data_IF_413449723454
#
_entry.id   IF_413449723454
#
_cell.length_a   1.000
_cell.length_b   1.000
_cell.length_c   1.000
_cell.angle_alpha   90.00
_cell.angle_beta   90.00
_cell.angle_gamma   90.00
#
_symmetry.space_group_name_H-M   'P 1'
#
loop_
_entity.id
_entity.type
_entity.pdbx_description
1 polymer ?
#
# COMPACT_ATOMS: atom_id res chain seq x y z
N UNK A 1 0.81 -8.58 -13.07
CA UNK A 1 1.26 -8.97 -12.06
C UNK A 1 0.37 -10.34 -12.14
N UNK A 2 1.17 -11.61 -11.62
CA UNK A 2 0.12 -12.82 -11.48
C UNK A 2 -0.66 -12.79 -9.84
N UNK A 3 -1.97 -13.96 -10.27
CA UNK A 3 -2.88 -14.12 -9.35
C UNK A 3 -2.09 -14.53 -8.18
N UNK A 4 -0.95 -15.39 -8.17
CA UNK A 4 -0.43 -15.73 -7.03
C UNK A 4 0.54 -15.07 -6.37
N UNK A 5 0.54 -13.95 -6.74
CA UNK A 5 1.88 -13.08 -6.06
C UNK A 5 0.88 -12.37 -4.99
N UNK A 6 1.08 -12.27 -3.99
CA UNK A 6 0.78 -11.75 -2.66
C UNK A 6 0.92 -9.88 -2.74
N UNK A 7 0.19 -9.01 -2.36
CA UNK A 7 0.31 -7.42 -2.06
C UNK A 7 0.17 -7.33 -0.34
N UNK A 8 0.67 -6.68 -0.04
CA UNK A 8 0.54 -6.02 1.53
C UNK A 8 -0.76 -4.90 1.59
N UNK A 9 -1.32 -4.61 1.93
CA UNK A 9 -2.25 -3.39 2.33
C UNK A 9 -2.22 -3.05 3.24
N UNK A 10 -1.69 -1.79 3.95
CA UNK A 10 -1.00 -0.94 5.03
C UNK A 10 -2.80 -0.03 5.32
N UNK A 11 -3.67 -0.52 6.39
CA UNK A 11 -4.99 0.31 6.90
C UNK A 11 -5.54 -0.39 7.95
N UNK A 12 -5.67 0.42 8.51
CA UNK A 12 -6.42 0.24 9.39
C UNK A 12 -7.91 0.02 9.82
N UNK A 13 -8.59 0.10 8.69
CA UNK A 13 -10.24 0.13 8.80
C UNK A 13 -10.33 -1.36 8.18
N UNK A 14 -11.23 -2.29 9.51
CA UNK A 14 -10.80 -4.01 9.13
C UNK A 14 -12.43 -4.09 8.22
N UNK A 15 -13.10 -2.96 7.45
CA UNK A 15 -13.36 -3.17 6.24
C UNK A 15 -13.27 -3.00 5.11
N UNK A 16 -12.19 -2.56 5.08
CA UNK A 16 -11.27 -1.95 4.04
C UNK A 16 -10.75 -3.22 3.54
N UNK A 17 -9.72 -3.75 4.67
CA UNK A 17 -9.33 -4.89 4.99
C UNK A 17 -9.76 -6.28 4.04
N UNK A 18 -10.95 -6.01 4.62
CA UNK A 18 -11.80 -7.33 4.64
C UNK A 18 -12.06 -7.45 2.89
N UNK A 19 -12.65 -6.04 1.94
CA UNK A 19 -12.40 -5.99 0.63
C UNK A 19 -11.36 -6.19 -0.24
N UNK A 20 -10.35 -5.68 0.74
CA UNK A 20 -9.03 -6.24 -0.66
C UNK A 20 -8.45 -7.43 -0.06
N UNK A 21 -8.97 -8.19 1.04
CA UNK A 21 -8.85 -9.65 0.99
C UNK A 21 -9.63 -10.33 0.22
N UNK A 22 -11.16 -9.84 -0.08
CA UNK A 22 -11.95 -10.59 -0.65
C UNK A 22 -11.57 -10.31 -2.57
N UNK A 23 -10.75 -9.37 -2.70
CA UNK A 23 -10.36 -9.12 -4.21
C UNK A 23 -8.79 -9.28 -4.39
N UNK A 24 -8.19 -9.71 -3.81
CA UNK A 24 -6.64 -9.80 -3.88
C UNK A 24 -6.42 -10.34 -2.93
N UNK A 25 -5.05 -11.26 -3.82
CA UNK A 25 -4.52 -12.54 -2.75
C UNK A 25 -3.31 -11.69 -1.87
N UNK A 26 -3.74 -10.99 -0.57
CA UNK A 26 -3.25 -9.81 0.40
C UNK A 26 -3.25 -10.36 1.54
N UNK A 27 -2.38 -9.59 2.48
CA UNK A 27 -2.11 -9.75 4.01
C UNK A 27 -2.58 -7.99 3.98
N UNK A 28 -2.59 -8.03 5.53
CA UNK A 28 -3.53 -6.22 5.68
C UNK A 28 -2.62 -6.48 7.09
N UNK A 29 -1.90 -5.24 6.89
CA UNK A 29 -1.53 -4.72 7.93
C UNK A 29 -1.92 -3.53 8.74
N UNK A 30 -1.99 -3.32 9.60
CA UNK A 30 -2.74 -1.93 10.76
C UNK A 30 -2.04 -0.95 10.99
N UNK A 31 -0.65 -1.13 10.35
CA UNK A 31 0.25 0.04 11.66
C UNK A 31 1.79 -0.16 10.69
N UNK A 32 2.45 0.87 10.72
CA UNK A 32 3.36 1.03 10.17
C UNK A 32 4.74 -0.37 10.87
N UNK A 33 4.63 -0.25 11.68
CA UNK A 33 5.38 -2.18 12.94
C UNK A 33 4.77 -3.28 12.22
N UNK A 34 3.37 -3.34 12.03
CA UNK A 34 3.43 -4.55 11.51
C UNK A 34 3.64 -4.83 10.21
N UNK A 35 3.40 -3.70 9.62
CA UNK A 35 3.90 -3.86 7.91
C UNK A 35 5.38 -4.13 8.27
N UNK A 36 5.81 -3.47 8.30
CA UNK A 36 7.82 -3.89 8.48
C UNK A 36 7.87 -5.08 9.16
N UNK A 37 7.15 -5.84 9.97
CA UNK A 37 7.51 -7.29 10.47
C UNK A 37 7.11 -8.31 8.81
N UNK A 38 5.74 -7.68 8.44
CA UNK A 38 5.74 -8.67 7.13
C UNK A 38 6.25 -8.83 5.99
N UNK A 39 6.84 -7.44 6.00
CA UNK A 39 7.68 -6.97 4.93
C UNK A 39 9.41 -7.73 5.25
N UNK A 40 9.81 -7.86 6.20
CA UNK A 40 10.62 -8.77 6.15
C UNK A 40 10.77 -10.19 6.89
N UNK A 41 9.37 -10.74 6.72
CA UNK A 41 9.22 -12.44 6.97
C UNK A 41 8.19 -12.74 5.59
N UNK A 42 8.06 -12.07 4.28
CA UNK A 42 7.29 -12.14 3.53
C UNK A 42 7.52 -11.19 2.21
N UNK A 43 7.89 -12.28 1.18
CA UNK A 43 8.12 -11.18 -0.29
C UNK A 43 6.30 -11.14 -0.61
N UNK A 44 6.73 -9.36 -1.20
CA UNK A 44 5.38 -9.23 -1.89
C UNK A 44 5.72 -8.52 -3.21
N UNK A 45 4.82 -8.64 -3.95
CA UNK A 45 4.88 -8.13 -5.09
C UNK A 45 4.70 -6.25 -5.41
N UNK A 46 3.64 -5.68 -4.59
CA UNK A 46 3.14 -4.62 -4.34
C UNK A 46 3.24 -4.36 -2.65
N UNK A 47 3.18 -2.88 -2.49
CA UNK A 47 2.35 -2.81 -1.34
C UNK A 47 1.44 -1.57 -1.66
N UNK A 48 0.03 -1.83 -1.30
CA UNK A 48 -1.39 -0.51 -0.94
C UNK A 48 -0.58 -0.07 0.35
N UNK A 49 -0.60 1.65 0.52
CA UNK A 49 -0.67 2.03 2.16
C UNK A 49 -1.62 3.24 1.39
N UNK A 50 -2.51 3.19 3.01
CA UNK A 50 -3.36 4.01 3.01
C UNK A 50 -2.67 5.33 3.75
N UNK A 51 -2.97 6.65 2.91
CA UNK A 51 -2.22 7.29 3.33
C UNK A 51 -2.93 8.51 4.06
N UNK A 52 -4.59 7.92 4.61
CA UNK A 52 -5.36 8.46 5.31
C UNK A 52 -5.12 8.24 6.92
N UNK A 53 -4.05 6.94 7.24
CA UNK A 53 -3.93 6.58 7.92
C UNK A 53 -3.13 7.53 8.95
N UNK A 54 -3.40 7.93 10.59
CA UNK A 54 -2.91 9.00 11.45
C UNK A 54 -1.27 8.62 11.27
N UNK A 55 -0.63 9.45 10.77
CA UNK A 55 0.64 9.63 10.46
C UNK A 55 1.86 8.71 11.22
N UNK A 56 2.83 8.52 10.76
CA UNK A 56 4.12 7.36 11.43
C UNK A 56 3.74 6.06 10.01
N UNK A 57 2.75 5.80 10.05
CA UNK A 57 3.05 4.56 9.37
C UNK A 57 3.06 4.34 7.97
N UNK A 58 2.38 5.54 7.24
CA UNK A 58 3.44 5.81 6.29
C UNK A 58 4.63 6.30 5.60
N UNK A 59 5.00 6.98 6.83
CA UNK A 59 6.43 7.72 6.63
C UNK A 59 7.51 6.59 6.80
N UNK A 60 6.99 5.53 7.78
CA UNK A 60 7.97 4.80 8.46
C UNK A 60 7.75 3.55 7.70
N UNK A 61 6.75 3.00 6.92
CA UNK A 61 6.82 2.06 6.24
C UNK A 61 7.75 2.69 4.59
N UNK A 62 7.90 3.87 3.95
CA UNK A 62 8.50 4.77 2.94
C UNK A 62 9.81 4.39 3.48
N UNK A 63 10.24 5.03 4.51
CA UNK A 63 11.54 4.80 5.18
C UNK A 63 11.97 3.46 4.79
N UNK A 64 11.41 2.58 5.27
CA UNK A 64 11.97 1.57 5.31
C UNK A 64 12.08 0.82 4.34
N UNK A 65 11.21 0.65 3.34
CA UNK A 65 11.13 0.23 2.04
C UNK A 65 12.60 0.89 1.12
N UNK A 66 12.66 2.18 0.94
CA UNK A 66 13.55 3.09 0.47
C UNK A 66 15.11 2.42 1.20
N UNK A 67 15.57 2.67 2.86
CA UNK A 67 16.58 2.15 2.85
C UNK A 67 16.86 0.68 2.98
N UNK A 68 16.31 -0.10 3.47
CA UNK A 68 16.02 -1.69 3.72
C UNK A 68 15.52 -2.46 2.15
N UNK A 69 14.15 -2.11 2.05
CA UNK A 69 14.02 -3.26 0.82
C UNK A 69 14.11 -3.09 -0.74
N UNK A 70 14.49 -1.39 -0.98
CA UNK A 70 14.66 -0.99 -1.87
C UNK A 70 13.83 -1.16 -3.24
N UNK A 71 14.18 -2.21 -4.34
CA UNK A 71 13.43 -2.30 -5.54
C UNK A 71 12.82 -3.16 -5.24
N UNK A 72 12.34 -4.63 -4.29
CA UNK A 72 12.48 -5.65 -4.07
C UNK A 72 10.71 -5.71 -4.34
N UNK A 73 10.38 -4.44 -4.50
CA UNK A 73 8.70 -4.37 -4.30
C UNK A 73 8.60 -3.81 -6.43
N UNK A 74 7.52 -4.50 -6.84
CA UNK A 74 7.26 -3.57 -7.87
C UNK A 74 6.44 -2.91 -8.07
N UNK A 75 5.62 -2.32 -7.50
CA UNK A 75 4.66 -1.38 -6.87
C UNK A 75 4.42 -0.89 -5.35
N UNK A 76 4.60 0.28 -5.40
CA UNK A 76 4.18 0.88 -4.20
C UNK A 76 3.02 1.93 -4.60
N UNK A 77 1.51 1.72 -4.14
CA UNK A 77 0.48 2.46 -4.31
C UNK A 77 0.21 2.89 -3.25
N UNK A 78 -0.04 4.50 -3.30
CA UNK A 78 -1.09 5.07 -1.92
C UNK A 78 -2.84 5.16 -2.46
N UNK A 79 -3.11 4.94 -1.65
CA UNK A 79 -4.85 5.18 -1.70
C UNK A 79 -4.39 6.39 -0.71
N UNK A 80 -6.37 7.28 -0.56
CA UNK A 80 -6.43 8.38 -0.14
C UNK A 80 -7.69 8.57 -0.63
N UNK A 81 -8.63 9.19 0.69
CA UNK A 81 -9.97 9.55 -0.09
C UNK A 81 -9.70 11.38 0.26
N UNK A 82 -8.50 11.51 -0.14
CA UNK A 82 -8.33 13.22 0.14
C UNK A 82 -7.85 13.73 -1.05
N UNK A 83 -7.34 15.10 -1.29
CA UNK A 83 -6.60 15.47 -2.42
C UNK A 83 -5.34 14.82 -2.85
N UNK A 84 -5.09 14.16 -3.91
CA UNK A 84 -3.62 13.50 -4.34
C UNK A 84 -2.19 15.01 -3.94
N UNK A 85 -2.65 16.38 -3.83
CA UNK A 85 -1.38 16.98 -4.06
C UNK A 85 -1.24 16.74 -2.82
N UNK A 86 -1.95 16.63 -1.54
CA UNK A 86 -1.57 16.39 0.01
C UNK A 86 -0.64 15.41 -0.45
N UNK A 87 -1.33 13.95 -0.92
CA UNK A 87 -0.49 12.81 -0.45
C UNK A 87 1.02 13.50 -1.43
N UNK A 88 1.23 14.19 -2.12
CA UNK A 88 2.52 14.29 -2.91
C UNK A 88 3.33 15.44 -2.33
N UNK A 89 2.57 15.81 -1.50
CA UNK A 89 3.17 16.99 -0.73
C UNK A 89 4.35 16.47 0.19
N UNK A 90 3.30 15.40 1.03
CA UNK A 90 3.75 14.39 2.34
C UNK A 90 4.70 13.55 2.28
N UNK A 91 4.57 12.75 1.00
CA UNK A 91 5.26 11.68 0.51
C UNK A 91 6.12 11.63 -0.73
N UNK A 92 6.48 12.45 -1.69
CA UNK A 92 6.85 12.76 -2.83
C UNK A 92 5.77 13.17 -4.44
N UNK A 93 6.73 13.34 -5.00
CA UNK A 93 5.83 13.42 -6.32
C UNK A 93 5.72 12.49 -7.27
N UNK A 94 6.49 11.49 -7.41
CA UNK A 94 6.62 10.44 -8.23
C UNK A 94 5.82 9.24 -7.35
N UNK A 95 4.43 9.43 -6.99
CA UNK A 95 3.81 8.15 -6.58
C UNK A 95 2.92 7.92 -7.04
N UNK A 96 2.54 6.82 -6.98
CA UNK A 96 1.09 6.12 -7.66
C UNK A 96 0.11 6.27 -6.64
N UNK A 97 -1.10 7.39 -7.27
CA UNK A 97 -1.63 7.08 -6.17
C UNK A 97 -3.21 6.92 -6.50
N UNK A 98 -4.19 6.46 -5.83
CA UNK A 98 -5.39 5.87 -6.31
C UNK A 98 -6.42 6.55 -5.43
N UNK A 99 -7.46 6.97 -5.64
CA UNK A 99 -8.99 7.10 -4.81
C UNK A 99 -9.37 6.14 -3.91
N UNK A 100 -9.59 6.18 -2.77
CA UNK A 100 -9.92 5.00 -1.92
C UNK A 100 -11.04 4.44 -2.22
N UNK A 101 -11.90 5.51 -2.63
CA UNK A 101 -13.78 4.87 -2.86
C UNK A 101 -13.31 4.15 -4.31
N UNK A 102 -12.57 4.39 -4.93
CA UNK A 102 -12.77 2.99 -5.99
C UNK A 102 -11.21 2.65 -5.95
N UNK A 103 -10.86 1.78 -4.69
CA UNK A 103 -9.09 1.63 -4.78
C UNK A 103 -8.91 0.19 -5.26
N UNK A 104 -10.31 -0.76 -5.31
CA UNK A 104 -10.26 -2.00 -6.39
C UNK A 104 -10.19 -1.69 -7.70
N UNK A 105 -10.91 -1.06 -8.14
CA UNK A 105 -10.85 -0.98 -9.52
C UNK A 105 -9.38 -0.22 -10.12
N UNK A 106 -8.80 0.92 -9.34
CA UNK A 106 -7.63 1.63 -9.77
C UNK A 106 -6.31 0.48 -9.30
N UNK A 107 -6.12 -0.16 -8.08
CA UNK A 107 -5.25 -1.02 -8.06
C UNK A 107 -5.25 -2.07 -8.94
N UNK A 108 -6.25 -2.86 -9.55
CA UNK A 108 -6.56 -4.06 -10.38
C UNK A 108 -5.51 -3.50 -12.17
N UNK A 109 -6.08 -1.83 -12.06
CA UNK A 109 -5.09 -1.12 -13.24
C UNK A 109 -4.02 -0.74 -12.99
N UNK A 110 -3.42 -0.40 -12.29
CA UNK A 110 -2.11 -0.71 -11.80
C UNK A 110 -1.24 -1.40 -12.14
N UNK A 111 -2.11 -2.53 -11.37
CA UNK A 111 -1.19 -3.94 -11.30
C UNK A 111 -1.50 -5.22 -13.05
N UNK A 112 -2.29 -4.38 -13.50
CA UNK A 112 -2.73 -5.33 -14.58
C UNK A 112 -1.75 -4.80 -15.80
N UNK A 113 -0.98 -3.32 -15.43
CA UNK A 113 -0.64 -2.65 -16.36
C UNK A 113 0.69 -3.01 -16.97
#
# INVERSE_FOLDING_TARGET
MRREEKILVVENNPEVCRTMEERFNCDCATDGWDAISKLENTDYAAIVIDADVPHHSGYGVLAYLREEVGENLQHVIFMTSSDRDTVRRNFGDRLTIVAKDQAVEEITRVLDA
#
